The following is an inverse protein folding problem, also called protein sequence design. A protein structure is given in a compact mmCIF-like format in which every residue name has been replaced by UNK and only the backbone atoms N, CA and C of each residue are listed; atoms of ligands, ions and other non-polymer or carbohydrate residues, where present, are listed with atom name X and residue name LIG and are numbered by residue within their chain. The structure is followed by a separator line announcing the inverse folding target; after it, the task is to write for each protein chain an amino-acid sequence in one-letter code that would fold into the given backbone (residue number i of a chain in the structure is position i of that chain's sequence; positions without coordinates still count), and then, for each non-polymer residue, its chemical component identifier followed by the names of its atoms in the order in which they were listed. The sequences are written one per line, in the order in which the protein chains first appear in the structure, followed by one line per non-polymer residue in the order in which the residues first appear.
data_IF_308446630328
#
_entry.id   IF_308446630328
#
_cell.length_a   1.000
_cell.length_b   1.000
_cell.length_c   1.000
_cell.angle_alpha   90.00
_cell.angle_beta   90.00
_cell.angle_gamma   90.00
#
_symmetry.space_group_name_H-M   'P 1'
#
loop_
_entity.id
_entity.type
_entity.pdbx_description
1 polymer ?
#
# COMPACT_ATOMS: atom_id res chain seq x y z
N UNK A 1 27.57 9.30 -13.79
CA UNK A 1 26.53 9.68 -12.77
C UNK A 1 26.80 11.37 -12.62
N UNK A 2 26.16 12.28 -13.41
CA UNK A 2 26.33 14.16 -12.49
C UNK A 2 26.14 14.39 -11.77
N UNK A 3 26.58 15.58 -11.06
CA UNK A 3 26.13 16.16 -10.01
C UNK A 3 24.08 16.62 -10.31
N UNK A 4 24.17 17.13 -11.55
CA UNK A 4 22.54 17.49 -11.81
C UNK A 4 21.68 16.23 -11.66
N UNK A 5 21.98 14.90 -12.15
CA UNK A 5 21.79 13.83 -12.42
C UNK A 5 21.53 13.23 -10.60
N UNK A 6 22.95 13.13 -9.90
CA UNK A 6 22.43 13.11 -8.37
C UNK A 6 21.64 13.62 -8.18
N UNK A 7 21.42 15.15 -8.36
CA UNK A 7 20.58 15.85 -7.09
C UNK A 7 18.78 15.77 -7.63
N UNK A 8 18.81 15.39 -8.85
CA UNK A 8 17.20 15.15 -9.00
C UNK A 8 17.04 13.95 -8.42
N UNK A 9 18.14 12.53 -8.64
CA UNK A 9 17.73 11.41 -8.03
C UNK A 9 17.16 11.31 -6.70
N UNK A 10 18.27 12.21 -5.81
CA UNK A 10 17.99 12.78 -4.32
C UNK A 10 16.39 13.04 -3.96
N UNK A 11 15.86 13.99 -4.92
CA UNK A 11 14.91 14.83 -5.34
C UNK A 11 14.02 13.83 -5.04
N UNK A 12 13.68 13.25 -6.24
CA UNK A 12 12.69 12.65 -7.00
C UNK A 12 12.59 11.38 -5.78
N UNK A 13 13.61 10.87 -4.94
CA UNK A 13 13.61 9.53 -4.02
C UNK A 13 13.23 10.00 -2.63
N UNK A 14 13.05 11.57 -2.18
CA UNK A 14 12.62 12.11 -1.18
C UNK A 14 11.15 12.60 -1.75
N UNK A 15 10.78 13.04 -2.49
CA UNK A 15 9.72 13.31 -2.74
C UNK A 15 8.74 11.99 -2.93
N UNK A 16 9.02 11.17 -3.99
CA UNK A 16 8.33 9.71 -4.18
C UNK A 16 7.75 8.81 -2.68
N UNK A 17 9.10 9.23 -1.61
CA UNK A 17 8.82 8.33 -0.79
C UNK A 17 7.97 9.17 0.48
N UNK A 18 8.32 10.31 0.43
CA UNK A 18 8.15 10.92 1.65
C UNK A 18 6.31 11.57 2.08
N UNK A 19 5.93 11.79 0.89
CA UNK A 19 4.90 12.16 0.42
C UNK A 19 3.43 10.80 0.54
N UNK A 20 3.75 10.14 -0.50
CA UNK A 20 2.82 8.91 -0.24
C UNK A 20 3.08 8.14 0.91
N UNK A 21 4.15 7.93 1.36
CA UNK A 21 4.11 7.02 3.08
C UNK A 21 3.47 7.84 3.67
N UNK A 22 3.78 9.09 4.23
CA UNK A 22 3.01 10.07 5.27
C UNK A 22 1.48 9.97 5.29
N UNK A 23 0.66 9.95 3.35
CA UNK A 23 -0.49 10.10 3.41
C UNK A 23 -1.34 8.58 3.31
N UNK A 24 -0.84 7.87 3.05
CA UNK A 24 -0.62 6.14 3.43
C UNK A 24 -0.94 6.42 5.50
N UNK A 25 -0.39 6.41 6.32
CA UNK A 25 0.03 6.78 7.30
C UNK A 25 -1.65 7.38 7.85
N UNK A 26 -1.50 8.60 7.46
CA UNK A 26 -2.61 9.42 7.64
C UNK A 26 -4.07 8.98 7.62
N UNK A 27 -4.24 7.67 6.34
CA UNK A 27 -5.57 7.56 6.46
C UNK A 27 -5.35 6.13 6.71
N UNK A 28 -4.48 5.46 7.26
CA UNK A 28 -4.78 4.16 8.47
C UNK A 28 -4.87 4.75 9.70
N UNK A 29 -4.33 5.82 10.63
CA UNK A 29 -4.91 6.06 11.57
C UNK A 29 -6.58 6.90 11.04
N UNK A 30 -6.65 7.71 10.12
CA UNK A 30 -8.24 7.94 10.17
C UNK A 30 -9.10 6.60 10.14
N UNK A 31 -8.75 5.59 9.61
CA UNK A 31 -9.75 4.38 9.57
C UNK A 31 -9.67 3.56 10.89
N UNK A 32 -8.73 4.02 11.57
CA UNK A 32 -8.83 3.28 13.12
C UNK A 32 -9.29 4.04 14.16
N UNK A 33 -9.50 5.37 13.84
CA UNK A 33 -10.66 6.35 14.13
C UNK A 33 -12.25 6.27 14.04
N UNK A 34 -11.72 5.85 13.01
CA UNK A 34 -13.51 5.19 12.95
C UNK A 34 -14.24 3.75 12.59
N UNK A 35 -12.96 3.07 12.71
CA UNK A 35 -13.24 1.40 13.15
C UNK A 35 -12.37 0.92 14.61
N UNK A 36 -12.96 1.48 15.68
CA UNK A 36 -12.15 1.28 16.88
C UNK A 36 -12.41 -0.83 17.03
N UNK A 37 -13.49 -1.05 16.58
CA UNK A 37 -13.44 -2.41 16.59
C UNK A 37 -12.07 -3.51 15.45
N UNK A 38 -11.72 -2.68 14.47
CA UNK A 38 -10.71 -3.58 14.23
C UNK A 38 -9.08 -3.09 14.63
N UNK A 39 -9.19 -1.55 15.69
CA UNK A 39 -8.14 -0.96 16.49
C UNK A 39 -7.89 -1.94 17.18
N UNK A 40 -8.82 -2.36 17.94
CA UNK A 40 -8.91 -3.42 18.99
C UNK A 40 -8.49 -4.54 19.10
N UNK A 41 -8.68 -5.26 17.35
CA UNK A 41 -7.99 -6.16 17.24
C UNK A 41 -6.25 -6.38 17.10
N UNK A 42 -6.00 -5.20 16.12
CA UNK A 42 -4.66 -5.05 16.32
C UNK A 42 -3.51 -5.18 17.25
N UNK A 43 -4.46 -3.98 18.70
CA UNK A 43 -3.88 -4.20 19.66
C UNK A 43 -3.92 -5.37 20.19
N UNK A 44 -5.14 -6.19 20.65
CA UNK A 44 -4.39 -7.00 20.67
C UNK A 44 -3.72 -8.43 20.31
N UNK A 45 -3.24 -8.72 18.91
CA UNK A 45 -2.50 -9.17 18.55
C UNK A 45 -0.87 -8.57 18.50
N UNK A 46 -1.23 -7.33 18.89
CA UNK A 46 0.33 -6.77 18.58
C UNK A 46 0.64 -7.21 20.62
N UNK A 47 -0.06 -7.50 21.59
CA UNK A 47 0.00 -7.31 22.71
C UNK A 47 0.11 -9.27 23.05
N UNK A 48 -0.69 -9.72 22.00
CA UNK A 48 -0.14 -11.43 22.37
C UNK A 48 0.71 -11.28 21.52
N UNK A 49 1.15 -11.33 20.58
CA UNK A 49 3.02 -11.63 20.20
C UNK A 49 4.19 -10.89 20.36
N UNK A 50 3.87 -9.65 20.31
CA UNK A 50 4.92 -8.29 20.41
C UNK A 50 5.02 -8.66 22.42
N UNK A 51 4.03 -8.44 23.17
CA UNK A 51 3.77 -8.20 24.28
C UNK A 51 3.91 -6.15 24.37
N UNK A 52 3.89 -5.87 25.69
CA UNK A 52 3.98 -4.20 26.02
C UNK A 52 5.42 -3.70 27.04
N UNK A 53 6.17 -4.77 26.88
CA UNK A 53 7.61 -4.24 27.17
C UNK A 53 8.65 -3.72 26.42
N UNK A 54 8.24 -3.64 24.78
CA UNK A 54 9.48 -3.44 23.63
C UNK A 54 8.55 -2.88 22.96
N UNK A 55 8.96 -1.78 21.94
CA UNK A 55 8.65 -1.61 20.66
C UNK A 55 8.64 -2.50 19.66
N UNK A 56 7.87 -3.30 18.34
CA UNK A 56 8.12 -3.76 17.72
C UNK A 56 8.89 -3.73 16.63
N UNK A 57 9.50 -4.39 15.72
CA UNK A 57 10.40 -4.37 14.99
C UNK A 57 10.15 -5.43 13.53
N UNK A 58 11.39 -5.22 12.89
CA UNK A 58 10.30 -5.89 11.76
C UNK A 58 10.68 -7.32 11.75
N UNK A 59 11.22 -8.12 12.50
CA UNK A 59 10.80 -9.40 12.97
C UNK A 59 9.82 -9.70 13.12
N UNK A 60 8.82 -8.71 13.84
CA UNK A 60 7.37 -9.02 14.49
C UNK A 60 6.48 -9.43 13.44
N UNK A 61 6.71 -8.01 12.21
CA UNK A 61 5.92 -8.32 11.22
C UNK A 61 5.46 -9.89 10.84
N UNK A 62 5.93 -10.82 10.93
CA UNK A 62 5.26 -12.50 9.88
C UNK A 62 4.34 -12.72 11.22
N UNK A 63 4.58 -12.50 12.35
CA UNK A 63 3.21 -13.06 13.35
C UNK A 63 2.35 -12.01 13.33
N UNK A 64 2.21 -10.45 12.95
CA UNK A 64 1.24 -9.74 12.99
C UNK A 64 0.28 -9.23 11.64
N UNK A 65 -0.50 -10.61 11.47
CA UNK A 65 -0.95 -11.06 10.07
C UNK A 65 -1.94 -9.70 9.99
N UNK A 66 -2.80 -9.64 10.69
CA UNK A 66 -3.77 -8.73 10.97
C UNK A 66 -3.45 -7.60 11.01
N UNK A 67 -2.81 -6.98 11.33
CA UNK A 67 -2.73 -5.78 11.03
C UNK A 67 -1.83 -5.30 9.61
N UNK A 68 -1.09 -6.35 9.24
CA UNK A 68 -0.69 -6.23 7.66
C UNK A 68 -1.73 -6.65 7.03
N UNK A 69 -2.69 -7.00 7.31
CA UNK A 69 -3.91 -7.01 6.29
C UNK A 69 -4.93 -5.52 6.30
N UNK A 70 -4.76 -4.70 7.50
CA UNK A 70 -5.30 -3.64 7.85
C UNK A 70 -4.27 -2.38 6.94
N UNK A 71 -2.97 -2.61 7.42
CA UNK A 71 -2.84 -1.75 6.03
C UNK A 71 -2.76 -2.04 5.17
N UNK A 72 -2.46 -2.96 4.11
CA UNK A 72 -2.82 -3.21 2.77
C UNK A 72 -4.41 -2.99 2.61
N UNK A 73 -5.40 -3.27 3.35
CA UNK A 73 -6.95 -2.33 3.07
C UNK A 73 -6.94 -0.99 3.28
N UNK A 74 -6.03 -0.64 4.11
CA UNK A 74 -5.89 0.88 4.26
C UNK A 74 -5.10 1.20 2.58
N UNK A 75 -3.90 0.76 2.10
CA UNK A 75 -3.44 0.84 0.89
C UNK A 75 -4.07 0.65 -0.55
N UNK A 76 -5.51 -0.39 -0.34
CA UNK A 76 -6.15 -0.35 -1.29
C UNK A 76 -7.81 0.65 -1.36
N UNK A 77 -7.87 1.17 -0.52
CA UNK A 77 -9.41 1.87 -0.29
C UNK A 77 -9.20 3.20 -0.26
N UNK A 78 -7.46 3.39 0.40
CA UNK A 78 -7.57 4.99 0.15
C UNK A 78 -6.61 5.10 -1.04
N UNK A 79 -6.36 4.20 -1.80
CA UNK A 79 -5.83 4.62 -3.19
C UNK A 79 -5.25 5.15 -3.61
N UNK A 80 -3.98 5.90 -2.86
CA UNK A 80 -3.95 7.38 -2.74
C UNK A 80 -2.59 7.96 -3.79
N UNK A 81 -2.61 6.76 -4.91
CA UNK A 81 -2.36 7.38 -6.26
C UNK A 81 -3.07 6.45 -7.52
N UNK A 82 -4.58 7.36 -7.84
CA UNK A 82 -5.26 6.45 -8.27
C UNK A 82 -5.09 6.27 -9.25
N UNK A 83 -4.39 7.37 -10.30
CA UNK A 83 -3.78 7.39 -11.16
C UNK A 83 -2.53 7.17 -11.09
N UNK A 84 -1.54 6.13 -11.84
CA UNK A 84 -0.16 6.05 -11.48
C UNK A 84 0.88 7.15 -12.17
N UNK A 85 2.06 6.90 -12.00
CA UNK A 85 2.79 7.93 -13.43
C UNK A 85 2.83 7.39 -14.72
N UNK A 86 2.73 8.72 -15.52
CA UNK A 86 1.94 8.59 -17.22
C UNK A 86 3.25 7.30 -17.57
N UNK A 87 3.06 7.10 -18.27
CA UNK A 87 3.69 5.89 -19.75
C UNK A 87 3.65 6.19 -20.75
N UNK A 88 4.79 6.03 -21.85
CA UNK A 88 4.42 6.23 -23.31
C UNK A 88 4.76 5.00 -23.83
N UNK A 89 4.65 4.98 -25.08
CA UNK A 89 4.38 3.56 -25.69
C UNK A 89 5.55 3.64 -26.63
N UNK A 90 6.77 2.69 -26.27
CA UNK A 90 8.17 2.75 -27.53
C UNK A 90 7.93 2.20 -28.71
N UNK A 91 6.79 1.52 -28.87
CA UNK A 91 6.30 1.34 -30.24
C UNK A 91 4.99 1.19 -30.46
N UNK A 92 4.05 0.86 -31.74
CA UNK A 92 2.79 0.08 -31.69
C UNK A 92 2.63 -1.15 -31.39
N UNK A 93 1.40 -1.04 -30.38
CA UNK A 93 0.95 -1.96 -29.96
C UNK A 93 -0.48 -2.30 -29.73
N UNK A 94 -0.93 -3.38 -30.22
CA UNK A 94 -2.26 -4.17 -29.59
C UNK A 94 -2.64 -3.96 -28.60
N UNK A 95 -3.66 -3.83 -28.14
CA UNK A 95 -4.66 -3.57 -26.77
C UNK A 95 -6.39 -4.51 -26.42
N UNK A 96 -6.56 -5.17 -26.34
CA UNK A 96 -7.53 -5.40 -26.76
C UNK A 96 -8.50 -5.22 -27.95
N UNK A 97 -7.48 -5.47 -28.86
CA UNK A 97 -8.33 -5.25 -30.39
C UNK A 97 -7.88 -3.95 -31.21
N UNK A 98 -7.20 -3.06 -30.06
CA UNK A 98 -7.16 -1.68 -30.28
C UNK A 98 -5.20 -1.25 -30.72
N UNK A 99 -5.34 -0.50 -32.11
CA UNK A 99 -3.73 -0.37 -32.05
C UNK A 99 -3.50 0.83 -31.47
N UNK A 100 -2.48 1.02 -30.34
CA UNK A 100 -1.91 2.04 -29.79
C UNK A 100 -0.99 2.41 -30.29
N UNK A 101 -0.97 3.51 -31.39
CA UNK A 101 0.64 4.17 -31.70
C UNK A 101 1.72 4.30 -30.84
N UNK A 102 2.66 4.52 -31.50
CA UNK A 102 4.36 4.51 -30.87
C UNK A 102 4.12 6.10 -30.02
N UNK A 103 4.79 6.75 -29.07
CA UNK A 103 4.51 7.28 -28.41
C UNK A 103 3.30 7.82 -27.74
N UNK A 104 2.36 6.97 -27.93
CA UNK A 104 1.26 7.82 -27.51
C UNK A 104 1.31 7.73 -25.81
N UNK A 105 0.77 8.19 -24.65
CA UNK A 105 0.60 8.68 -23.49
C UNK A 105 -0.14 7.75 -22.84
N UNK A 106 -0.05 6.75 -22.26
CA UNK A 106 -1.12 5.73 -21.35
C UNK A 106 -0.81 6.13 -19.53
N UNK A 107 -1.90 6.59 -18.97
CA UNK A 107 -2.55 6.83 -17.58
C UNK A 107 -3.16 5.90 -17.63
N UNK A 108 -2.47 5.43 -16.33
CA UNK A 108 -2.84 3.59 -15.49
C UNK A 108 -3.24 4.09 -14.48
N UNK A 109 -5.12 3.92 -14.34
CA UNK A 109 -5.97 3.68 -13.20
C UNK A 109 -6.22 2.76 -12.53
N UNK A 110 -5.10 2.60 -11.39
CA UNK A 110 -5.40 1.89 -10.86
C UNK A 110 -6.37 1.33 -9.96
N UNK A 111 -6.99 3.02 -9.58
CA UNK A 111 -8.63 2.44 -8.56
C UNK A 111 -9.35 1.73 -9.69
N UNK A 112 -9.94 1.88 -10.83
CA UNK A 112 -10.41 1.12 -11.71
C UNK A 112 -10.42 -0.74 -11.34
N UNK A 113 -9.39 -0.79 -10.89
CA UNK A 113 -9.13 -2.22 -10.09
C UNK A 113 -9.30 -2.57 -8.74
N UNK A 114 -8.55 -1.72 -8.07
CA UNK A 114 -8.32 -1.54 -6.57
C UNK A 114 -10.12 -1.40 -5.89
N UNK A 115 -10.74 -0.85 -6.49
CA UNK A 115 -12.47 -0.65 -6.20
C UNK A 115 -13.15 -1.13 -7.46
N UNK A 116 -12.80 -2.42 -7.88
CA UNK A 116 -13.64 -3.02 -8.67
C UNK A 116 -14.77 -3.79 -8.04
N UNK A 117 -16.04 -3.95 -7.94
CA UNK A 117 -16.92 -4.49 -7.38
C UNK A 117 -16.72 -6.31 -7.44
N UNK A 118 -16.42 -6.03 -8.71
CA UNK A 118 -16.53 -7.69 -9.32
C UNK A 118 -14.96 -8.34 -8.84
N UNK A 119 -14.18 -7.87 -8.45
CA UNK A 119 -13.07 -8.24 -7.78
C UNK A 119 -13.17 -8.19 -6.33
N UNK A 120 -13.70 -7.48 -5.65
CA UNK A 120 -13.03 -7.27 -4.17
C UNK A 120 -14.76 -7.34 -3.59
N UNK A 121 -16.02 -7.38 -4.10
CA UNK A 121 -16.89 -7.86 -3.98
C UNK A 121 -18.29 -6.22 -3.56
N UNK A 122 -19.13 -6.26 -3.48
CA UNK A 122 -20.37 -5.32 -3.06
C UNK A 122 -19.98 -4.30 -2.32
N UNK A 123 -19.45 -4.44 -0.88
CA UNK A 123 -18.55 -3.92 -0.40
C UNK A 123 -17.45 -3.30 -0.33
N UNK A 124 -16.83 -3.20 -1.35
CA UNK A 124 -15.41 -2.85 -2.01
C UNK A 124 -15.16 -1.28 -1.49
N UNK A 125 -16.27 -0.18 -1.06
CA UNK A 125 -15.62 0.54 -0.81
C UNK A 125 -15.93 0.66 1.61
N UNK A 126 -16.26 -0.46 1.74
CA UNK A 126 -15.85 -1.32 3.50
C UNK A 126 -14.71 -1.18 3.54
N UNK A 127 -13.93 -0.47 4.30
CA UNK A 127 -12.91 -1.09 5.01
C UNK A 127 -12.81 -2.57 5.59
N UNK A 128 -12.02 -3.29 5.17
CA UNK A 128 -12.70 -4.72 5.60
C UNK A 128 -11.04 -5.36 5.27
N UNK A 129 -10.51 -5.30 6.55
CA UNK A 129 -8.49 -5.89 6.83
C UNK A 129 -9.01 -7.52 6.29
N UNK A 130 -10.10 -8.26 6.76
CA UNK A 130 -10.35 -9.75 6.49
C UNK A 130 -10.54 -10.32 4.85
N UNK A 131 -10.65 -9.44 3.80
CA UNK A 131 -10.20 -9.42 2.74
C UNK A 131 -8.52 -10.20 2.46
N UNK A 132 -7.51 -10.00 3.29
CA UNK A 132 -6.23 -10.07 2.76
C UNK A 132 -6.08 -11.16 3.53
N UNK A 133 -6.96 -12.15 4.60
CA UNK A 133 -6.74 -12.92 5.41
C UNK A 133 -7.81 -14.26 5.08
N UNK A 134 -6.88 -15.84 4.56
CA UNK A 134 -7.32 -16.89 4.31
C UNK A 134 -8.06 -16.90 4.98
N UNK A 135 -8.63 -18.37 5.14
CA UNK A 135 -9.35 -19.44 5.75
C UNK A 135 -8.41 -20.25 7.26
N UNK A 136 -7.74 -20.77 6.59
CA UNK A 136 -6.15 -20.78 7.56
C UNK A 136 -5.76 -19.59 8.33
N UNK A 137 -5.92 -18.23 7.97
CA UNK A 137 -5.39 -17.35 9.39
C UNK A 137 -4.27 -16.42 8.63
N UNK A 138 -4.07 -17.34 7.19
CA UNK A 138 -2.41 -16.43 6.63
C UNK A 138 -3.05 -15.54 6.21
N UNK A 139 -1.69 -14.09 5.54
CA UNK A 139 -2.09 -13.19 4.87
C UNK A 139 -2.24 -14.27 3.18
N UNK A 140 -3.17 -13.48 2.69
CA UNK A 140 -3.23 -13.98 1.51
C UNK A 140 -3.09 -12.59 0.40
N UNK A 141 -2.38 -12.57 -0.75
CA UNK A 141 -2.60 -11.05 -1.24
C UNK A 141 -3.13 -11.38 -2.77
N UNK A 142 -4.03 -10.96 -3.07
CA UNK A 142 -4.70 -11.10 -4.40
C UNK A 142 -4.05 -10.55 -5.48
N UNK A 143 -3.66 -11.07 -6.46
CA UNK A 143 -2.83 -10.14 -7.59
C UNK A 143 -3.63 -8.96 -8.42
N UNK A 144 -4.58 -8.60 -8.14
CA UNK A 144 -5.37 -7.43 -8.15
C UNK A 144 -4.92 -6.57 -7.34
N UNK A 145 -4.64 -6.69 -6.05
CA UNK A 145 -3.60 -6.26 -5.37
C UNK A 145 -2.79 -5.23 -6.11
N UNK A 146 -2.92 -4.11 -6.59
CA UNK A 146 -1.99 -3.01 -7.18
C UNK A 146 -1.66 -1.93 -6.77
N UNK A 147 -1.22 -1.45 -5.50
CA UNK A 147 -1.17 -0.14 -4.73
C UNK A 147 -0.05 0.08 -5.71
N UNK A 148 1.07 -0.31 -5.95
CA UNK A 148 2.40 0.01 -6.24
C UNK A 148 2.38 -0.20 -7.64
N UNK A 149 1.73 -0.21 -8.64
CA UNK A 149 1.51 -0.56 -9.79
C UNK A 149 2.42 -1.98 -10.52
N UNK A 150 2.42 -2.43 -11.48
CA UNK A 150 2.91 -3.72 -12.21
C UNK A 150 4.00 -3.66 -12.87
N UNK A 151 5.08 -4.48 -13.51
CA UNK A 151 5.63 -4.83 -14.53
C UNK A 151 7.44 -3.90 -14.63
N UNK A 152 8.00 -3.60 -15.31
CA UNK A 152 9.37 -2.85 -14.75
C UNK A 152 8.95 -1.72 -14.26
N UNK A 153 8.21 -0.85 -14.30
CA UNK A 153 8.09 0.64 -13.26
C UNK A 153 7.57 0.33 -12.40
N UNK A 154 6.79 -1.04 -11.53
CA UNK A 154 6.52 -1.03 -9.99
C UNK A 154 7.26 -0.20 -9.32
N UNK A 155 6.80 0.38 -8.80
CA UNK A 155 7.25 1.07 -7.23
C UNK A 155 8.25 0.62 -7.11
N UNK A 156 9.63 1.50 -6.72
CA UNK A 156 10.73 0.70 -6.41
C UNK A 156 10.62 0.21 -4.68
N UNK A 157 9.93 1.38 -4.08
CA UNK A 157 9.97 1.46 -2.48
C UNK A 157 8.56 0.04 -2.62
N UNK A 158 8.07 -0.80 -3.22
CA UNK A 158 7.42 -1.91 -3.05
C UNK A 158 7.38 -2.79 -1.66
N UNK A 159 8.83 -3.36 -1.34
CA UNK A 159 9.01 -4.03 -0.32
C UNK A 159 8.97 -3.03 0.90
N UNK A 160 9.85 -1.73 0.71
CA UNK A 160 10.27 -0.71 2.02
C UNK A 160 8.67 -0.22 2.36
N UNK A 161 7.78 -0.05 1.75
CA UNK A 161 6.51 0.46 2.37
C UNK A 161 5.58 -0.30 2.56
N UNK A 162 5.73 -2.06 2.37
CA UNK A 162 5.00 -3.02 3.18
C UNK A 162 6.10 -2.50 4.49
N UNK A 163 7.05 -2.74 4.89
CA UNK A 163 8.01 -2.73 5.74
C UNK A 163 7.60 -1.42 6.79
N UNK A 164 7.80 -0.28 6.13
CA UNK A 164 7.80 1.03 7.16
C UNK A 164 6.71 1.41 7.64
N UNK A 165 5.64 0.63 7.22
CA UNK A 165 4.11 1.07 8.29
C UNK A 165 4.00 0.35 9.50
N UNK A 166 4.86 -0.87 9.72
CA UNK A 166 5.27 -1.82 11.09
C UNK A 166 6.05 -1.26 11.86
N UNK A 167 6.82 -0.53 11.48
CA UNK A 167 7.91 0.78 12.52
C UNK A 167 7.18 1.80 13.17
N UNK A 168 6.44 2.47 12.18
CA UNK A 168 6.24 4.38 12.46
C UNK A 168 4.84 4.02 12.97
N UNK A 169 3.69 3.26 13.64
CA UNK A 169 3.16 3.49 14.29
C UNK A 169 3.17 3.54 16.34
N UNK A 170 4.54 3.29 16.49
CA UNK A 170 4.52 3.38 17.59
C UNK A 170 5.69 4.38 18.44
N UNK A 171 5.29 5.26 17.63
CA UNK A 171 6.19 6.47 18.58
C UNK A 171 5.41 7.73 19.38
N UNK A 172 3.71 7.54 19.37
CA UNK A 172 3.25 8.29 20.20
C UNK A 172 2.47 7.97 21.68
N UNK A 173 2.91 6.68 22.25
CA UNK A 173 2.13 7.05 23.52
C UNK A 173 3.63 6.30 24.66
N UNK A 174 4.71 7.43 24.43
CA UNK A 174 5.47 7.30 25.32
C UNK A 174 6.09 8.79 25.80
N UNK A 175 4.78 9.88 26.51
CA UNK A 175 4.97 10.87 27.13
C UNK A 175 3.23 11.20 26.89
N UNK A 176 2.30 10.44 27.52
CA UNK A 176 1.59 11.27 28.54
C UNK A 176 1.50 10.79 29.90
#
# INVERSE_FOLDING_TARGET
MDERNLKMIFFDLFAAGSETTFTTIYWFVLYMLHHPDVQKKIFDEINEHVGTERVPNMQDKQSLTYLNAAIMETQRLASIAPNFLPRTCHSDMQVRGYTIPKDTFILPCLDSVLHDSQIWGHDVMAFNPERFISQDGKLQIPKEFIPFSVGNRTCLWREYGQNEFVSLQIKHDSKV
#
